data_IF_046925667990
#
_entry.id   IF_046925667990
#
_cell.length_a   1.000
_cell.length_b   1.000
_cell.length_c   1.000
_cell.angle_alpha   90.00
_cell.angle_beta   90.00
_cell.angle_gamma   90.00
#
_symmetry.space_group_name_H-M   'P 1'
#
loop_
_entity.id
_entity.type
_entity.pdbx_description
1 polymer ?
#
# COMPACT_ATOMS: atom_id res chain seq x y z
N UNK A 1 -12.63 -12.79 5.06
CA UNK A 1 -12.20 -11.75 4.57
C UNK A 1 -10.17 -11.92 4.79
N UNK A 2 -9.99 -11.92 3.30
CA UNK A 2 -8.68 -12.86 3.54
C UNK A 2 -7.56 -12.37 2.71
N UNK A 3 -6.54 -11.85 3.50
CA UNK A 3 -5.61 -11.78 2.71
C UNK A 3 -5.59 -10.46 1.89
N UNK A 4 -5.37 -9.96 0.78
CA UNK A 4 -5.14 -8.40 0.24
C UNK A 4 -6.46 -7.83 0.42
N UNK A 5 -7.22 -8.12 0.41
CA UNK A 5 -8.66 -7.41 0.69
C UNK A 5 -8.07 -6.78 2.45
N UNK A 6 -7.79 -7.22 3.19
CA UNK A 6 -7.64 -6.97 4.41
C UNK A 6 -6.67 -5.88 4.14
N UNK A 7 -5.60 -6.00 4.09
CA UNK A 7 -4.66 -4.92 3.41
C UNK A 7 -5.30 -3.66 2.90
N UNK A 8 -5.90 -3.96 1.66
CA UNK A 8 -6.35 -3.13 1.39
C UNK A 8 -7.55 -1.92 1.94
N UNK A 9 -8.01 -2.85 2.73
CA UNK A 9 -8.91 -2.15 3.84
C UNK A 9 -8.23 -1.11 4.82
N UNK A 10 -7.59 -1.82 5.29
CA UNK A 10 -6.54 -1.19 6.49
C UNK A 10 -5.61 0.23 5.45
N UNK A 11 -5.24 0.04 4.32
CA UNK A 11 -4.69 1.42 3.81
C UNK A 11 -6.41 2.37 3.33
N UNK A 12 -7.32 2.02 3.06
CA UNK A 12 -8.27 2.20 2.79
C UNK A 12 -9.05 3.27 4.02
N UNK A 13 -8.45 2.51 5.34
CA UNK A 13 -9.17 3.23 6.38
C UNK A 13 -8.11 4.59 7.24
N UNK A 14 -6.80 4.61 6.44
CA UNK A 14 -6.09 6.01 6.80
C UNK A 14 -6.29 7.02 6.02
N UNK A 15 -6.84 8.13 6.96
CA UNK A 15 -7.64 9.63 6.39
C UNK A 15 -7.00 10.37 5.84
N UNK A 16 -5.75 10.21 5.63
CA UNK A 16 -5.13 11.29 4.58
C UNK A 16 -4.62 10.62 3.41
N UNK A 17 -5.15 9.19 2.78
CA UNK A 17 -4.76 8.72 1.65
C UNK A 17 -6.00 9.09 1.01
N UNK A 18 -6.26 8.92 -0.17
CA UNK A 18 -7.00 8.92 -1.47
C UNK A 18 -6.81 8.47 -2.37
N UNK A 19 -7.71 6.92 -2.74
CA UNK A 19 -8.04 6.59 -3.85
C UNK A 19 -8.06 6.59 -5.00
N UNK A 20 -7.67 7.49 -5.82
CA UNK A 20 -8.02 7.87 -6.90
C UNK A 20 -8.64 7.22 -7.85
N UNK A 21 -7.62 6.25 -8.25
CA UNK A 21 -7.85 4.90 -9.27
C UNK A 21 -7.44 3.75 -8.51
N UNK A 22 -8.14 2.62 -8.96
CA UNK A 22 -8.17 1.79 -8.56
C UNK A 22 -6.61 1.08 -8.12
N UNK A 23 -6.25 0.85 -6.29
CA UNK A 23 -5.21 0.69 -5.91
C UNK A 23 -4.03 1.87 -6.23
N UNK A 24 -4.37 2.85 -6.28
CA UNK A 24 -3.35 4.26 -6.78
C UNK A 24 -4.17 5.07 -5.48
N UNK A 25 -2.81 5.41 -4.05
CA UNK A 25 -3.44 6.21 -3.57
C UNK A 25 -2.29 7.38 -3.77
N UNK A 26 -2.92 8.37 -3.04
CA UNK A 26 -2.81 9.87 -3.18
C UNK A 26 -2.62 10.31 -1.50
N UNK A 27 -1.88 11.75 -1.57
CA UNK A 27 -1.71 12.13 -0.37
C UNK A 27 -1.00 13.57 -1.27
N UNK A 28 -2.47 14.53 -0.55
CA UNK A 28 -2.10 15.76 -1.04
C UNK A 28 -1.57 16.03 -2.65
N UNK A 29 -2.42 15.23 -3.68
CA UNK A 29 -1.80 15.04 -4.96
C UNK A 29 -0.79 14.08 -5.20
N UNK A 30 0.11 14.09 -4.32
CA UNK A 30 1.28 13.34 -4.76
C UNK A 30 1.20 11.79 -4.72
N UNK A 31 1.23 10.81 -5.46
CA UNK A 31 1.17 9.19 -5.26
C UNK A 31 1.87 8.62 -3.98
N UNK A 32 1.48 8.44 -3.16
CA UNK A 32 2.14 7.52 -2.01
C UNK A 32 2.33 6.16 -2.11
N UNK A 33 1.36 5.30 -2.56
CA UNK A 33 1.76 3.96 -2.96
C UNK A 33 0.67 3.73 -3.97
N UNK A 34 1.02 2.30 -5.25
CA UNK A 34 0.62 2.05 -5.96
C UNK A 34 0.93 0.19 -5.87
N UNK A 35 -0.70 -0.11 -5.83
CA UNK A 35 -0.19 -1.65 -6.55
C UNK A 35 -0.11 -2.37 -7.93
N UNK A 36 0.42 -3.33 -8.04
CA UNK A 36 0.55 -3.98 -9.40
C UNK A 36 0.29 -5.68 -9.12
N UNK A 37 0.35 -6.17 -10.19
CA UNK A 37 0.37 -7.25 -9.64
C UNK A 37 0.84 -8.11 -10.89
N UNK A 38 2.16 -8.93 -10.90
CA UNK A 38 3.22 -9.37 -11.85
C UNK A 38 2.97 -11.05 -11.64
N UNK A 39 2.41 -11.71 -12.71
CA UNK A 39 2.65 -12.91 -12.75
C UNK A 39 1.87 -13.94 -11.44
N UNK A 40 1.00 -13.47 -11.05
CA UNK A 40 0.24 -13.39 -9.75
C UNK A 40 0.74 -13.00 -8.51
N UNK A 41 2.07 -12.70 -8.39
CA UNK A 41 2.19 -12.03 -7.16
C UNK A 41 2.23 -10.49 -7.48
N UNK A 42 1.40 -10.08 -6.35
CA UNK A 42 1.28 -8.32 -5.81
C UNK A 42 2.46 -7.65 -5.10
N UNK A 43 2.51 -6.50 -5.72
CA UNK A 43 3.83 -5.93 -5.65
C UNK A 43 3.54 -4.69 -5.13
N UNK A 44 4.08 -4.03 -4.05
CA UNK A 44 3.53 -2.44 -3.47
C UNK A 44 4.67 -1.90 -3.44
N UNK A 45 4.39 -0.66 -4.66
CA UNK A 45 5.73 0.71 -4.52
C UNK A 45 5.41 1.70 -3.83
N UNK A 46 5.99 1.83 -2.84
CA UNK A 46 5.71 3.38 -1.74
C UNK A 46 6.80 4.03 -1.88
N UNK A 47 7.00 5.23 -1.99
CA UNK A 47 8.00 6.04 -1.92
C UNK A 47 8.98 5.40 -3.03
N UNK A 48 10.25 5.23 -2.73
CA UNK A 48 11.29 4.42 -3.53
C UNK A 48 11.28 2.98 -3.42
N UNK A 49 10.42 2.68 -2.47
CA UNK A 49 10.74 1.12 -2.24
C UNK A 49 9.40 0.16 -2.91
N UNK A 50 10.23 -1.22 -3.19
CA UNK A 50 9.12 -2.38 -3.87
C UNK A 50 8.80 -2.56 -2.59
N UNK A 51 8.17 -3.23 -2.63
CA UNK A 51 7.60 -4.75 -1.78
C UNK A 51 6.82 -5.34 -2.11
N UNK A 52 7.14 -6.83 -2.07
CA UNK A 52 6.22 -7.89 -2.36
C UNK A 52 5.58 -8.20 -1.25
N UNK A 53 4.11 -7.75 -1.71
CA UNK A 53 2.82 -8.24 -0.55
C UNK A 53 2.88 -9.94 -0.87
N UNK A 54 2.90 -10.76 -2.40
CA UNK A 54 2.94 -11.82 -2.15
C UNK A 54 1.19 -12.46 -3.00
N UNK A 55 0.60 -13.38 -2.61
CA UNK A 55 -0.63 -13.63 -3.53
C UNK A 55 -1.70 -13.42 -2.33
N UNK A 56 -2.62 -12.65 -3.72
CA UNK A 56 -4.07 -12.31 -3.13
C UNK A 56 -5.00 -12.80 -1.85
N UNK A 57 -4.57 -14.75 -1.63
CA UNK A 57 -5.05 -15.05 -0.66
C UNK A 57 -4.33 -15.26 0.47
N UNK A 58 -2.94 -15.28 0.37
CA UNK A 58 -1.94 -15.34 1.53
C UNK A 58 -0.92 -14.26 1.44
N UNK A 59 -0.78 -12.79 1.52
CA UNK A 59 0.12 -12.14 1.72
C UNK A 59 0.69 -12.24 2.74
N UNK A 60 2.05 -12.10 2.91
CA UNK A 60 3.34 -11.77 3.99
C UNK A 60 3.17 -10.69 5.09
N UNK A 61 2.64 -11.52 6.29
CA UNK A 61 2.37 -10.53 7.11
C UNK A 61 3.24 -9.29 7.33
N UNK A 62 4.99 -9.83 7.20
CA UNK A 62 5.90 -9.08 7.61
C UNK A 62 5.57 -7.91 6.72
N UNK A 63 5.28 -8.25 5.04
CA UNK A 63 5.46 -7.47 4.08
C UNK A 63 4.24 -6.31 4.70
N UNK A 64 3.02 -6.70 4.91
CA UNK A 64 2.19 -5.58 5.53
C UNK A 64 2.64 -4.78 6.46
N UNK A 65 2.99 -5.23 7.29
CA UNK A 65 3.70 -4.52 8.24
C UNK A 65 4.60 -3.36 7.73
N UNK A 66 5.91 -3.66 7.30
CA UNK A 66 6.70 -3.10 6.19
C UNK A 66 6.08 -1.90 5.15
N UNK A 67 4.87 -2.22 4.72
CA UNK A 67 4.40 -1.78 3.61
C UNK A 67 3.52 -0.73 4.48
N UNK A 68 3.06 -0.83 5.87
CA UNK A 68 2.04 -0.01 6.45
C UNK A 68 2.80 1.17 7.37
N UNK A 69 3.97 0.43 7.34
CA UNK A 69 4.90 1.27 8.41
C UNK A 69 5.38 2.30 7.56
N UNK A 70 6.04 2.10 6.27
CA UNK A 70 6.39 2.42 5.03
C UNK A 70 5.59 3.82 4.84
N UNK A 71 4.03 3.41 4.27
CA UNK A 71 3.18 4.45 3.97
C UNK A 71 3.18 6.04 5.00
N UNK A 72 3.08 5.41 6.62
CA UNK A 72 2.88 6.63 7.14
C UNK A 72 4.38 7.13 7.52
N UNK A 73 5.09 7.02 7.33
CA UNK A 73 6.66 7.53 6.80
C UNK A 73 6.45 8.20 5.70
N UNK A 74 6.45 7.96 4.90
CA UNK A 74 5.94 9.09 3.84
C UNK A 74 5.17 9.55 4.15
N UNK A 75 3.75 9.75 4.51
CA UNK A 75 2.84 10.93 4.65
C UNK A 75 3.49 11.95 5.65
N UNK A 76 4.04 11.12 6.82
CA UNK A 76 4.56 12.03 7.81
C UNK A 76 6.18 12.80 7.46
N UNK A 77 6.65 12.78 6.55
CA UNK A 77 7.59 13.14 5.82
C UNK A 77 7.06 13.93 5.12
N UNK A 78 5.81 14.27 4.25
CA UNK A 78 5.13 15.27 3.55
C UNK A 78 4.35 16.34 4.11
N UNK A 79 4.24 16.24 5.71
CA UNK A 79 3.51 16.73 6.37
C UNK A 79 4.42 17.67 7.07
N UNK A 80 5.52 17.83 6.83
CA UNK A 80 6.06 18.91 7.72
C UNK A 80 5.84 20.64 6.62
#
# INVERSE_FOLDING_TARGET
MHGFENILSRIRGILELKERTPLHFYYKGKGIIHFHVDSGTIYADAGTSRIMIGSSENPDPNAEELLYSTILREIHALHK
#
